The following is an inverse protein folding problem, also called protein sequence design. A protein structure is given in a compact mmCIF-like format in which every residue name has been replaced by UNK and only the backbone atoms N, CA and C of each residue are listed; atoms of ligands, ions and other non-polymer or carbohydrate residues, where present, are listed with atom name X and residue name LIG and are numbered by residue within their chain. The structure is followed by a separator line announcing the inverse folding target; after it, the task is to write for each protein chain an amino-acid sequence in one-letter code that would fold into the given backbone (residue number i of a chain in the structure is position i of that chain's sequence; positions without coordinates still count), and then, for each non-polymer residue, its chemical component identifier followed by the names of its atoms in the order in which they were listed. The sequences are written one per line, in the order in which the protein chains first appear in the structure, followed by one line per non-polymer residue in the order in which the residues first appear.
data_IF_670579914284
#
_entry.id   IF_670579914284
#
_cell.length_a   1.000
_cell.length_b   1.000
_cell.length_c   1.000
_cell.angle_alpha   90.00
_cell.angle_beta   90.00
_cell.angle_gamma   90.00
#
_symmetry.space_group_name_H-M   'P 1'
#
loop_
_entity.id
_entity.type
_entity.pdbx_description
1 polymer ?
#
# COMPACT_ATOMS: atom_id res chain seq x y z
N UNK A 1 13.12 6.59 1.68
CA UNK A 1 12.26 5.65 0.75
C UNK A 1 11.79 4.43 1.01
N UNK A 2 10.54 3.54 1.86
CA UNK A 2 10.05 2.68 1.79
C UNK A 2 9.39 1.62 1.17
N UNK A 3 9.69 0.47 0.72
CA UNK A 3 9.57 -0.60 0.13
C UNK A 3 8.20 -1.44 0.46
N UNK A 4 7.09 -1.48 0.26
CA UNK A 4 6.15 -2.59 0.38
C UNK A 4 5.94 -3.51 -0.82
N UNK A 5 6.13 -4.86 -0.38
CA UNK A 5 5.11 -6.14 -0.73
C UNK A 5 4.01 -6.25 -1.02
N UNK A 6 2.76 -6.42 -1.90
CA UNK A 6 1.54 -6.21 -2.00
C UNK A 6 1.40 -7.77 -2.28
N UNK A 7 1.07 -8.66 -1.22
CA UNK A 7 0.58 -10.05 -1.88
C UNK A 7 -0.92 -9.65 -2.13
N UNK A 8 -1.28 -10.67 -3.28
CA UNK A 8 -2.63 -10.69 -3.42
C UNK A 8 -3.28 -11.86 -4.67
N UNK A 9 -2.44 -13.19 -4.45
CA UNK A 9 -3.24 -14.09 -5.22
C UNK A 9 -2.59 -15.28 -4.25
N UNK A 10 -2.33 -15.30 -3.53
CA UNK A 10 -1.79 -16.57 -2.48
C UNK A 10 -2.86 -16.55 -1.61
N UNK A 11 -2.96 -17.81 -0.95
CA UNK A 11 -3.65 -18.03 0.79
C UNK A 11 -2.79 -17.36 1.46
N UNK A 12 -3.23 -17.22 2.54
CA UNK A 12 -2.42 -16.98 3.85
C UNK A 12 -1.27 -17.26 4.61
N UNK A 13 -1.50 -18.93 4.32
CA UNK A 13 -0.10 -19.20 4.47
C UNK A 13 0.96 -19.31 3.95
N UNK A 14 0.81 -19.20 2.37
CA UNK A 14 1.82 -18.96 1.53
C UNK A 14 2.15 -17.37 1.31
N UNK A 15 1.44 -16.46 1.81
CA UNK A 15 1.78 -15.24 1.99
C UNK A 15 2.40 -15.17 3.16
N UNK A 16 2.59 -15.40 4.43
CA UNK A 16 2.98 -15.42 5.41
C UNK A 16 4.59 -15.84 5.56
N UNK A 17 4.88 -17.18 4.14
CA UNK A 17 5.94 -17.86 4.26
C UNK A 17 6.98 -16.99 2.82
N UNK A 18 5.99 -16.28 2.02
CA UNK A 18 6.49 -15.55 0.92
C UNK A 18 7.44 -13.99 2.39
N UNK A 19 6.56 -13.75 2.64
CA UNK A 19 7.34 -12.70 3.55
C UNK A 19 7.99 -13.22 4.42
N UNK A 20 8.04 -14.03 5.15
CA UNK A 20 9.23 -14.65 5.91
C UNK A 20 10.67 -14.51 5.21
N UNK A 21 10.15 -14.73 4.00
CA UNK A 21 11.36 -14.81 3.01
C UNK A 21 12.24 -13.76 2.64
N UNK A 22 10.93 -12.34 2.75
CA UNK A 22 11.40 -11.22 2.01
C UNK A 22 11.81 -10.10 2.77
N UNK A 23 11.06 -10.03 4.40
CA UNK A 23 11.14 -9.20 5.19
C UNK A 23 12.40 -8.49 6.08
N UNK A 24 13.43 -8.82 5.25
CA UNK A 24 14.63 -7.70 5.64
C UNK A 24 14.85 -7.23 4.35
N UNK A 25 14.13 -7.07 3.20
CA UNK A 25 14.26 -6.53 2.14
C UNK A 25 13.08 -5.29 2.48
N UNK A 26 12.06 -5.58 2.84
CA UNK A 26 10.64 -4.56 2.78
C UNK A 26 10.44 -4.12 4.27
N UNK A 27 9.69 -3.23 4.13
CA UNK A 27 9.59 -2.41 5.60
C UNK A 27 7.79 -2.66 5.57
N UNK A 28 7.34 -3.12 5.04
CA UNK A 28 5.68 -2.99 4.65
C UNK A 28 5.25 -4.27 3.92
N UNK A 29 4.94 -5.60 4.49
CA UNK A 29 3.67 -6.79 4.08
C UNK A 29 2.18 -6.31 3.81
N UNK A 30 1.54 -6.14 2.50
CA UNK A 30 0.26 -6.37 2.46
C UNK A 30 -0.44 -7.72 2.84
N UNK A 31 -1.42 -7.80 3.09
CA UNK A 31 -2.59 -8.96 2.64
C UNK A 31 -3.38 -7.84 1.58
N UNK A 32 -3.62 -8.39 0.52
CA UNK A 32 -4.09 -7.74 -0.58
C UNK A 32 -5.55 -8.29 -0.31
N UNK A 33 -6.30 -7.10 -0.94
CA UNK A 33 -7.99 -7.22 -1.05
C UNK A 33 -8.49 -8.55 -1.61
N UNK A 34 -8.09 -9.26 -2.59
CA UNK A 34 -8.01 -10.87 -2.89
C UNK A 34 -8.26 -11.63 -1.82
N UNK A 35 -7.23 -11.43 -1.03
CA UNK A 35 -7.20 -12.55 0.27
C UNK A 35 -7.80 -11.92 1.78
N UNK A 36 -8.51 -10.90 1.64
CA UNK A 36 -9.35 -10.44 2.65
C UNK A 36 -10.47 -11.10 1.81
N UNK A 37 -10.98 -10.57 1.09
CA UNK A 37 -12.11 -11.78 0.50
C UNK A 37 -12.50 -12.92 0.56
N UNK A 38 -11.12 -13.90 0.40
CA UNK A 38 -11.33 -15.18 0.43
C UNK A 38 -11.16 -15.57 1.56
N UNK A 39 -10.60 -14.77 2.45
CA UNK A 39 -9.96 -15.52 4.30
C UNK A 39 -10.16 -14.37 5.36
N UNK A 40 -10.97 -13.10 4.85
CA UNK A 40 -11.36 -12.24 5.76
C UNK A 40 -10.28 -11.81 6.54
N UNK A 41 -10.15 -10.67 7.94
CA UNK A 41 -9.32 -10.31 8.57
C UNK A 41 -8.52 -11.41 9.66
N UNK A 42 -8.77 -12.70 9.64
CA UNK A 42 -7.85 -13.85 10.22
C UNK A 42 -5.94 -13.80 9.23
N UNK A 43 -6.51 -13.74 7.91
CA UNK A 43 -5.10 -13.34 7.14
C UNK A 43 -4.35 -12.60 7.47
N UNK A 44 -4.96 -10.96 8.07
CA UNK A 44 -4.00 -10.07 8.77
C UNK A 44 -3.44 -10.70 9.62
N UNK A 45 -4.48 -11.33 10.92
CA UNK A 45 -3.98 -11.54 11.64
C UNK A 45 -2.14 -12.67 11.90
N UNK A 46 -2.73 -13.65 11.10
CA UNK A 46 -2.18 -14.68 10.16
C UNK A 46 -0.69 -13.91 10.33
N UNK A 47 -0.50 -13.23 9.07
CA UNK A 47 1.02 -12.49 8.84
C UNK A 47 1.41 -12.01 9.62
N UNK A 48 0.72 -11.15 10.77
CA UNK A 48 1.14 -10.14 12.04
C UNK A 48 1.66 -11.25 13.00
N UNK A 49 1.39 -12.45 13.46
CA UNK A 49 1.71 -13.67 13.91
C UNK A 49 3.04 -14.28 13.20
N UNK A 50 3.11 -14.10 12.09
CA UNK A 50 4.45 -14.70 11.62
C UNK A 50 5.62 -13.78 10.87
N UNK A 51 5.50 -12.41 10.81
CA UNK A 51 6.48 -11.50 10.61
C UNK A 51 7.02 -11.07 12.05
N UNK A 52 8.40 -10.48 11.88
CA UNK A 52 8.93 -9.95 12.97
C UNK A 52 9.63 -8.13 12.72
N UNK A 53 10.08 -8.01 11.54
CA UNK A 53 10.84 -6.85 11.10
C UNK A 53 9.76 -5.86 9.97
N UNK A 54 8.57 -6.53 9.45
CA UNK A 54 8.42 -5.13 8.71
C UNK A 54 6.64 -5.46 9.61
N UNK A 55 5.75 -3.89 8.84
CA UNK A 55 4.99 -3.42 9.29
C UNK A 55 3.83 -4.50 8.55
N UNK A 56 2.63 -4.70 8.45
CA UNK A 56 1.49 -5.10 8.36
C UNK A 56 0.31 -4.42 7.93
N UNK A 57 -0.05 -4.25 6.55
CA UNK A 57 -0.68 -3.22 5.68
C UNK A 57 -2.29 -4.72 5.45
N UNK A 58 -3.28 -3.88 5.80
CA UNK A 58 -4.79 -4.40 5.73
C UNK A 58 -4.93 -3.65 4.24
N UNK A 59 -5.17 -4.27 3.10
CA UNK A 59 -6.03 -3.72 1.85
C UNK A 59 -6.95 -3.66 2.03
N UNK A 60 -8.20 -3.09 2.59
CA UNK A 60 -9.29 -3.33 2.79
C UNK A 60 -10.34 -2.26 1.85
N UNK A 61 -9.47 -1.42 0.96
CA UNK A 61 -10.25 -0.56 0.40
C UNK A 61 -11.42 0.04 0.71
N UNK A 62 -11.49 0.14 1.92
CA UNK A 62 -12.55 0.56 2.90
C UNK A 62 -13.30 2.19 2.16
N UNK A 63 -15.06 2.07 1.64
CA UNK A 63 -16.04 2.69 1.57
C UNK A 63 -16.30 3.91 2.63
N UNK A 64 -17.29 3.01 3.36
CA UNK A 64 -17.63 3.53 4.88
C UNK A 64 -17.95 2.88 5.90
N UNK A 65 -18.82 2.50 6.98
CA UNK A 65 -18.73 2.91 8.30
C UNK A 65 -16.83 2.53 8.49
N UNK A 66 -15.95 3.17 8.14
CA UNK A 66 -14.63 3.30 8.08
C UNK A 66 -14.21 3.16 9.90
N UNK A 67 -14.58 4.06 10.71
CA UNK A 67 -13.95 3.78 12.13
C UNK A 67 -14.26 2.21 12.35
N UNK A 68 -15.67 1.62 12.18
CA UNK A 68 -16.00 0.41 12.29
C UNK A 68 -14.34 -0.64 11.62
N UNK A 69 -14.44 -0.30 10.72
CA UNK A 69 -13.79 -1.28 9.65
C UNK A 69 -11.90 -1.10 10.20
N UNK A 70 -11.58 0.03 10.12
CA UNK A 70 -10.04 0.45 10.71
C UNK A 70 -10.35 -0.32 12.25
N UNK A 71 -11.10 -0.16 13.16
CA UNK A 71 -10.82 -0.99 14.35
C UNK A 71 -10.98 -2.60 14.39
N UNK A 72 -11.62 -2.78 13.68
CA UNK A 72 -11.80 -4.37 13.29
C UNK A 72 -9.96 -4.79 12.94
N UNK A 73 -9.46 -4.20 11.68
CA UNK A 73 -8.49 -4.69 11.32
C UNK A 73 -7.34 -4.27 12.40
N UNK A 74 -7.27 -3.27 12.99
CA UNK A 74 -6.42 -2.70 13.89
C UNK A 74 -6.23 -4.56 15.36
N UNK A 75 -7.14 -4.64 15.43
CA UNK A 75 -7.82 -5.84 16.29
C UNK A 75 -7.04 -7.27 15.63
N UNK A 76 -6.92 -7.41 14.59
CA UNK A 76 -6.08 -8.09 13.74
C UNK A 76 -4.93 -7.42 13.40
N UNK A 77 -4.46 -6.82 14.02
CA UNK A 77 -2.41 -6.59 13.96
C UNK A 77 -2.06 -6.06 13.07
N UNK A 78 -3.35 -4.85 11.69
CA UNK A 78 -2.81 -3.95 11.00
C UNK A 78 -2.55 -2.89 11.71
N UNK A 79 -1.22 -2.54 10.91
CA UNK A 79 -0.66 -1.27 11.46
C UNK A 79 -0.40 -0.11 10.08
N UNK A 80 -1.37 -0.47 9.06
CA UNK A 80 -1.62 0.02 8.02
C UNK A 80 -2.64 0.03 7.66
N UNK A 81 -3.80 0.60 7.20
CA UNK A 81 -5.35 0.35 7.12
C UNK A 81 -5.41 0.87 5.82
N UNK A 82 -6.43 0.44 4.51
CA UNK A 82 -6.62 1.16 3.23
C UNK A 82 -8.00 1.63 3.17
N UNK A 83 -7.90 2.48 2.77
CA UNK A 83 -9.47 3.50 2.37
C UNK A 83 -9.19 4.02 1.18
N UNK A 84 -10.48 4.28 0.21
CA UNK A 84 -10.28 4.59 -1.21
C UNK A 84 -10.22 6.22 -1.17
N UNK A 85 -9.82 7.11 -2.12
CA UNK A 85 -9.83 8.23 -1.82
C UNK A 85 -11.19 8.71 -2.52
N UNK A 86 -12.07 8.04 -3.62
CA UNK A 86 -13.35 8.22 -3.70
C UNK A 86 -14.20 8.20 -2.58
N UNK A 87 -14.02 7.89 -1.37
CA UNK A 87 -14.59 7.19 -0.37
C UNK A 87 -15.13 8.93 -0.17
N UNK A 88 -16.17 8.84 1.01
CA UNK A 88 -16.93 10.28 1.35
C UNK A 88 -15.96 11.32 2.49
N UNK A 89 -15.29 12.63 2.56
CA UNK A 89 -14.78 12.94 3.53
C UNK A 89 -15.29 12.60 5.16
N UNK A 90 -16.46 12.59 5.20
CA UNK A 90 -16.66 11.84 6.48
C UNK A 90 -16.24 10.29 6.85
N UNK A 91 -16.11 10.04 5.71
CA UNK A 91 -15.58 8.13 6.09
C UNK A 91 -13.97 8.45 6.59
N UNK A 92 -13.13 9.16 4.96
CA UNK A 92 -12.02 9.23 5.39
C UNK A 92 -11.41 9.76 6.83
N UNK A 93 -12.66 11.08 7.53
CA UNK A 93 -12.04 11.59 8.61
C UNK A 93 -11.75 10.71 9.45
N UNK A 94 -13.19 9.79 9.86
CA UNK A 94 -13.67 8.76 10.90
C UNK A 94 -12.37 7.81 10.53
N UNK A 95 -12.15 7.41 9.46
CA UNK A 95 -10.98 6.23 9.54
C UNK A 95 -9.81 6.79 9.81
N UNK A 96 -9.34 7.90 9.53
CA UNK A 96 -8.10 8.99 9.92
C UNK A 96 -7.71 9.00 11.48
N UNK A 97 -8.85 9.60 12.19
CA UNK A 97 -9.13 9.42 13.79
C UNK A 97 -9.49 8.34 14.63
N UNK A 98 -9.67 7.29 13.78
CA UNK A 98 -9.56 5.60 14.14
C UNK A 98 -8.19 4.71 14.24
N UNK A 99 -7.86 5.52 13.00
CA UNK A 99 -6.17 4.74 13.03
C UNK A 99 -5.43 5.38 14.18
N UNK A 100 -5.00 6.64 14.13
CA UNK A 100 -4.39 7.65 14.71
C UNK A 100 -4.89 7.48 16.35
N UNK A 101 -6.03 7.12 16.62
CA UNK A 101 -6.44 6.66 18.40
C UNK A 101 -5.82 5.75 18.58
N UNK A 102 -5.67 4.81 17.72
CA UNK A 102 -4.64 3.09 18.21
C UNK A 102 -3.13 3.43 17.36
N UNK A 103 -2.63 4.67 17.16
CA UNK A 103 -1.36 4.64 17.31
C UNK A 103 -0.89 4.29 15.88
N UNK A 104 -1.85 3.90 14.60
CA UNK A 104 -1.84 3.47 13.36
C UNK A 104 -1.89 4.29 12.19
N UNK A 105 -1.72 3.59 10.91
CA UNK A 105 -1.74 4.73 10.11
C UNK A 105 -2.61 4.44 8.94
N UNK A 106 -2.95 5.32 7.88
CA UNK A 106 -3.73 5.12 7.18
C UNK A 106 -3.32 6.13 5.88
N UNK A 107 -3.40 4.72 4.79
CA UNK A 107 -3.16 4.41 2.98
C UNK A 107 -4.26 5.43 2.59
N UNK A 108 -4.20 6.01 1.88
CA UNK A 108 -5.76 6.39 1.08
C UNK A 108 -5.42 6.18 0.06
N UNK A 109 -6.27 5.37 -0.85
CA UNK A 109 -5.82 4.79 -2.21
C UNK A 109 -6.42 5.33 -3.09
N UNK A 110 -5.86 6.09 -4.25
CA UNK A 110 -6.35 7.39 -5.06
C UNK A 110 -6.73 6.48 -6.30
N UNK A 111 -6.62 4.85 -6.66
CA UNK A 111 -7.40 4.51 -7.73
C UNK A 111 -8.91 4.91 -8.10
N UNK A 112 -9.23 5.08 -8.98
CA UNK A 112 -10.46 6.05 -9.49
C UNK A 112 -10.84 7.05 -9.13
N UNK A 113 -9.89 7.83 -8.50
CA UNK A 113 -10.13 9.50 -8.32
C UNK A 113 -9.64 10.17 -9.85
N UNK A 114 -10.73 10.81 -10.16
CA UNK A 114 -10.88 11.76 -11.42
C UNK A 114 -10.16 13.12 -11.43
N UNK A 115 -10.13 13.89 -10.33
CA UNK A 115 -9.00 15.11 -10.09
C UNK A 115 -8.20 14.66 -9.35
N UNK A 116 -6.84 13.90 -9.46
CA UNK A 116 -6.24 13.95 -8.52
C UNK A 116 -5.65 15.03 -7.81
N UNK A 117 -5.31 16.11 -8.42
CA UNK A 117 -4.53 17.41 -7.61
C UNK A 117 -5.44 17.58 -6.54
N UNK A 118 -7.01 18.03 -6.86
CA UNK A 118 -7.55 18.54 -5.78
C UNK A 118 -8.03 17.50 -4.92
N UNK A 119 -8.37 16.21 -5.05
CA UNK A 119 -8.69 15.46 -4.10
C UNK A 119 -7.21 14.87 -3.22
N UNK A 120 -5.93 15.16 -3.97
CA UNK A 120 -4.96 15.03 -2.83
C UNK A 120 -4.27 15.85 -2.14
N UNK A 121 -4.81 17.44 -2.42
CA UNK A 121 -4.86 18.17 -1.34
C UNK A 121 -5.87 18.29 -0.26
N UNK A 122 -7.04 17.88 -0.53
CA UNK A 122 -8.29 17.79 0.31
C UNK A 122 -7.60 16.44 1.39
N UNK A 123 -7.05 15.40 0.68
CA UNK A 123 -6.80 14.11 1.93
C UNK A 123 -5.22 14.67 3.10
N UNK A 124 -4.61 15.21 2.27
CA UNK A 124 -3.46 15.69 3.02
C UNK A 124 -3.87 16.90 4.17
N UNK A 125 -5.11 17.84 3.46
CA UNK A 125 -5.79 18.81 4.81
C UNK A 125 -6.68 17.90 5.94
N UNK A 126 -7.17 16.36 5.51
CA UNK A 126 -7.88 15.72 6.46
C UNK A 126 -6.89 14.93 7.45
N UNK A 127 -5.36 14.62 7.00
CA UNK A 127 -4.52 13.86 8.12
C UNK A 127 -3.96 12.41 7.63
N UNK A 128 -4.70 11.89 6.48
CA UNK A 128 -3.67 10.72 5.89
C UNK A 128 -2.32 10.99 5.89
N UNK A 129 -1.80 9.42 6.28
CA UNK A 129 -0.73 9.45 6.68
C UNK A 129 0.09 8.96 5.20
N UNK A 130 -0.61 8.20 4.34
CA UNK A 130 0.01 7.94 3.15
C UNK A 130 -1.06 8.45 1.82
N UNK A 131 -0.64 8.77 0.69
CA UNK A 131 -1.17 8.82 -0.35
C UNK A 131 -1.12 8.53 -1.32
N UNK A 132 -1.61 6.82 -1.97
CA UNK A 132 -0.83 6.38 -2.59
C UNK A 132 -1.59 6.59 -4.35
N UNK A 133 -0.75 6.49 -5.37
CA UNK A 133 -1.21 6.96 -6.66
C UNK A 133 -1.39 4.92 -7.00
N UNK A 134 -2.07 4.92 -8.03
CA UNK A 134 -2.23 3.64 -8.07
C UNK A 134 -2.80 3.55 -9.48
N UNK A 135 -2.27 2.88 -10.09
CA UNK A 135 -2.22 2.25 -11.61
C UNK A 135 -3.21 0.81 -11.00
N UNK A 136 -4.75 0.59 -11.31
CA UNK A 136 -5.30 -0.60 -11.13
C UNK A 136 -4.90 -1.88 -12.24
N UNK A 137 -4.88 -3.00 -11.46
CA UNK A 137 -4.47 -4.30 -12.40
C UNK A 137 -5.01 -4.47 -13.94
N UNK A 138 -6.10 -3.69 -14.03
CA UNK A 138 -6.80 -3.71 -15.27
C UNK A 138 -6.65 -2.72 -15.82
N UNK A 139 -6.11 -1.83 -15.60
CA UNK A 139 -5.25 -0.45 -16.73
C UNK A 139 -3.98 -0.74 -16.75
N UNK A 140 -2.69 -1.92 -16.05
CA UNK A 140 -1.78 -1.99 -16.20
C UNK A 140 -1.78 -2.84 -17.73
N UNK A 141 -2.82 -3.80 -17.90
CA UNK A 141 -2.69 -4.60 -19.14
C UNK A 141 -3.11 -3.38 -20.44
N UNK A 142 -3.48 -1.95 -20.58
CA UNK A 142 -3.18 -1.27 -21.11
C UNK A 142 -2.18 -0.32 -21.61
N UNK A 143 -0.75 -0.36 -20.84
CA UNK A 143 0.39 -0.05 -20.43
C UNK A 143 0.24 0.93 -19.65
N UNK A 144 -0.77 2.06 -19.01
CA UNK A 144 -0.41 2.63 -17.92
C UNK A 144 0.36 2.82 -17.42
N UNK A 145 0.65 3.90 -16.96
CA UNK A 145 2.17 3.82 -16.32
C UNK A 145 1.54 4.81 -14.76
N UNK A 146 1.84 5.11 -13.60
CA UNK A 146 1.22 5.68 -12.49
C UNK A 146 2.73 6.82 -12.46
N UNK A 147 3.55 6.67 -13.04
CA UNK A 147 4.49 8.05 -12.89
C UNK A 147 4.20 9.55 -13.61
N UNK A 148 2.98 10.31 -14.11
CA UNK A 148 2.18 11.01 -14.23
C UNK A 148 1.44 11.38 -13.29
N UNK A 149 0.90 10.56 -12.58
CA UNK A 149 -0.21 10.53 -11.40
C UNK A 149 1.00 10.76 -10.56
N UNK A 150 1.54 10.28 -10.18
CA UNK A 150 2.81 10.48 -9.18
C UNK A 150 3.32 11.93 -9.04
N UNK A 151 3.93 12.61 -10.10
CA UNK A 151 4.59 13.76 -10.09
C UNK A 151 2.88 14.32 -9.67
N UNK A 152 1.95 14.43 -10.00
CA UNK A 152 0.99 15.34 -10.17
C UNK A 152 0.67 15.61 -8.10
N UNK A 153 0.47 14.09 -7.75
CA UNK A 153 0.39 14.05 -6.13
C UNK A 153 1.51 15.11 -5.21
N UNK A 154 2.64 14.16 -5.46
CA UNK A 154 3.58 14.81 -5.25
C UNK A 154 3.74 16.23 -5.28
N UNK A 155 3.48 17.37 -6.54
CA UNK A 155 3.42 18.49 -6.40
C UNK A 155 2.34 18.98 -5.20
N UNK A 156 1.31 18.40 -4.64
CA UNK A 156 0.49 19.30 -3.90
C UNK A 156 0.47 19.12 -2.42
N UNK A 157 0.79 17.57 -1.90
CA UNK A 157 0.83 17.30 -1.09
C UNK A 157 1.85 17.90 0.08
N UNK A 158 1.98 18.09 1.28
CA UNK A 158 3.04 18.80 2.04
C UNK A 158 2.76 17.92 3.24
N UNK A 159 2.27 17.30 3.88
CA UNK A 159 2.19 16.40 5.29
C UNK A 159 2.41 15.24 5.30
N UNK A 160 1.05 14.59 4.13
CA UNK A 160 1.17 13.07 3.76
C UNK A 160 2.45 12.34 3.11
N UNK A 161 2.71 11.01 3.39
CA UNK A 161 4.07 10.39 2.91
C UNK A 161 3.00 10.13 1.00
N UNK A 162 4.32 10.44 -0.26
CA UNK A 162 3.24 9.81 -1.21
C UNK A 162 3.81 8.43 -1.73
N UNK A 163 2.89 7.69 -1.58
CA UNK A 163 2.88 6.41 -2.19
C UNK A 163 2.96 5.58 -3.51
N UNK A 164 3.04 5.15 -4.16
CA UNK A 164 3.00 4.63 -5.66
C UNK A 164 2.95 3.41 -5.62
N UNK A 165 1.85 3.01 -6.20
CA UNK A 165 1.32 0.95 -6.81
C UNK A 165 0.83 1.12 -8.44
N UNK A 166 1.14 -0.37 -9.18
CA UNK A 166 0.81 -0.14 -10.23
C UNK A 166 1.81 -0.82 -11.46
N UNK A 167 1.96 -1.91 -11.79
CA UNK A 167 2.94 -2.59 -12.34
C UNK A 167 4.48 -2.03 -12.08
N UNK A 168 4.92 -1.77 -11.07
CA UNK A 168 6.21 -1.57 -10.71
C UNK A 168 6.96 -3.63 -10.53
N UNK A 169 8.11 -3.18 -11.28
CA UNK A 169 9.11 -4.56 -11.47
C UNK A 169 10.40 -3.37 -11.70
N UNK A 170 11.52 -4.49 -11.37
CA UNK A 170 12.65 -4.35 -11.04
C UNK A 170 13.61 -3.80 -12.21
N UNK A 171 13.01 -3.76 -13.41
CA UNK A 171 13.19 -2.86 -14.95
C UNK A 171 12.73 -1.49 -14.67
N UNK A 172 11.49 -1.13 -14.19
CA UNK A 172 10.89 0.12 -14.30
C UNK A 172 10.91 0.45 -12.63
N UNK A 173 11.75 0.00 -11.78
CA UNK A 173 11.60 0.81 -10.53
C UNK A 173 12.53 2.27 -10.80
N UNK A 174 13.67 2.16 -11.15
CA UNK A 174 14.76 2.97 -11.13
C UNK A 174 13.93 4.43 -11.57
N UNK A 175 12.86 4.31 -12.48
CA UNK A 175 12.07 5.87 -13.21
C UNK A 175 11.22 6.05 -12.14
N UNK A 176 10.59 5.04 -11.17
CA UNK A 176 9.55 5.35 -9.92
C UNK A 176 10.50 5.75 -9.00
N UNK A 177 11.68 5.33 -8.61
CA UNK A 177 12.71 6.14 -7.18
C UNK A 177 13.05 7.82 -8.04
N UNK A 178 13.37 7.61 -8.93
CA UNK A 178 13.93 9.08 -9.49
C UNK A 178 12.54 10.37 -9.62
N UNK A 179 11.67 9.86 -9.49
CA UNK A 179 10.52 10.56 -8.81
C UNK A 179 10.78 10.86 -7.19
N UNK A 180 11.59 10.16 -6.44
CA UNK A 180 11.37 10.30 -5.22
C UNK A 180 10.18 10.23 -4.45
N UNK A 181 9.75 9.34 -4.58
CA UNK A 181 8.32 8.91 -3.53
C UNK A 181 8.72 8.51 -2.34
N UNK A 182 7.84 8.73 -0.76
CA UNK A 182 8.40 8.24 0.20
C UNK A 182 7.85 6.34 0.67
N UNK A 183 7.24 5.85 -0.10
CA UNK A 183 6.98 4.66 -0.26
C UNK A 183 6.74 4.25 -2.16
N UNK A 184 6.94 2.99 -2.26
CA UNK A 184 7.16 2.21 -2.92
C UNK A 184 6.20 0.60 -3.26
N UNK A 185 5.06 0.59 -3.58
CA UNK A 185 4.08 -0.54 -3.58
C UNK A 185 4.76 -1.86 -4.89
N UNK A 186 5.31 -2.78 -4.61
CA UNK A 186 5.52 -3.83 -5.60
C UNK A 186 4.57 -4.98 -4.91
N UNK A 187 3.82 -5.25 -5.59
CA UNK A 187 3.02 -7.00 -5.64
C UNK A 187 3.45 -7.75 -6.61
N UNK A 188 2.95 -8.15 -7.69
CA UNK A 188 3.13 -9.47 -8.70
C UNK A 188 4.87 -9.49 -9.46
N UNK A 189 5.43 -8.10 -9.45
CA UNK A 189 6.76 -7.98 -9.88
C UNK A 189 7.64 -8.90 -8.58
N UNK A 190 7.43 -8.69 -7.50
CA UNK A 190 7.86 -9.87 -6.26
C UNK A 190 7.39 -10.87 -5.99
N UNK A 191 5.94 -10.89 -6.12
CA UNK A 191 4.96 -12.12 -5.74
C UNK A 191 5.20 -13.03 -6.27
N UNK A 192 5.32 -13.30 -8.27
CA UNK A 192 5.07 -13.99 -8.46
C UNK A 192 6.74 -14.34 -9.39
N UNK A 193 7.86 -13.50 -9.24
CA UNK A 193 9.06 -13.65 -9.69
C UNK A 193 9.49 -15.24 -9.16
N UNK A 194 10.20 -16.28 -10.03
CA UNK A 194 10.74 -17.45 -9.86
C UNK A 194 11.78 -17.18 -8.72
N UNK A 195 12.16 -15.72 -8.43
CA UNK A 195 12.73 -15.78 -6.81
C UNK A 195 12.50 -14.71 -6.38
N UNK A 196 11.44 -15.01 -5.43
CA UNK A 196 10.95 -13.38 -5.20
C UNK A 196 12.05 -12.59 -3.84
N UNK A 197 13.31 -13.38 -3.44
CA UNK A 197 13.83 -12.79 -2.36
C UNK A 197 15.21 -11.95 -3.36
N UNK A 198 15.37 -12.71 -4.31
CA UNK A 198 16.35 -11.87 -5.19
C UNK A 198 15.79 -10.50 -6.06
N UNK A 199 14.70 -10.48 -6.35
CA UNK A 199 14.46 -9.57 -7.15
C UNK A 199 13.52 -8.48 -5.58
N UNK A 200 13.05 -9.37 -4.63
CA UNK A 200 12.98 -8.18 -3.55
C UNK A 200 14.31 -7.28 -2.93
N UNK A 201 15.15 -7.85 -3.02
CA UNK A 201 16.65 -7.38 -2.99
C UNK A 201 16.99 -6.32 -4.00
N UNK A 202 16.82 -6.60 -5.16
CA UNK A 202 17.36 -5.94 -6.08
C UNK A 202 16.18 -4.94 -6.37
N UNK A 203 14.84 -4.40 -5.82
CA UNK A 203 14.27 -3.12 -5.63
C UNK A 203 14.58 -2.42 -4.37
N UNK A 204 14.91 -3.13 -3.06
CA UNK A 204 15.57 -2.45 -2.14
C UNK A 204 16.48 -1.97 -2.77
N UNK A 205 17.89 -2.46 -3.35
CA UNK A 205 19.16 -1.94 -3.89
C UNK A 205 19.01 -0.32 -4.60
N UNK A 206 18.09 -0.79 -5.46
CA UNK A 206 17.51 0.57 -6.26
C UNK A 206 17.09 2.01 -5.79
N UNK A 207 16.01 1.56 -4.54
CA UNK A 207 15.74 2.31 -4.00
C UNK A 207 16.48 3.16 -2.63
N UNK A 208 17.71 2.65 -2.51
CA UNK A 208 18.95 2.87 -1.77
C UNK A 208 19.84 3.38 -2.88
N UNK A 209 19.91 3.42 -4.22
CA UNK A 209 20.94 3.80 -5.23
C UNK A 209 21.91 3.03 -5.21
N UNK A 210 21.78 2.33 -5.08
CA UNK A 210 23.05 1.09 -5.31
C UNK A 210 22.81 0.30 -6.16
#
# INVERSE_FOLDING_TARGET
MELQLAIDLLNKEEAAKLAQKVEEYVDIVEIGTPIVINEGLPAVQHLNENINNAKVLADLKIMDAADYEVSQAVKYGADIVTILGVAEDASIKAAVEEAHKHGKALLVDMIAVQNLEQRAKELDEMGADYIAVHTGYDLQAEGKSPLDSLRTVKSVIKNSKVAVAGGIKPDTIKDIVAEDPDLVIVGGGIANADDPVEVAKQCRAAIEGK
#
